data_IF_639197760137
#
_entry.id   IF_639197760137
#
_cell.length_a   1.000
_cell.length_b   1.000
_cell.length_c   1.000
_cell.angle_alpha   90.00
_cell.angle_beta   90.00
_cell.angle_gamma   90.00
#
_symmetry.space_group_name_H-M   'P 1'
#
loop_
_entity.id
_entity.type
_entity.pdbx_description
1 polymer ?
#
# COMPACT_ATOMS: atom_id res chain seq x y z
N UNK A 1 13.53 13.27 54.41
CA UNK A 1 14.83 12.56 53.88
C UNK A 1 14.99 11.34 54.80
N UNK A 2 16.54 10.59 54.61
CA UNK A 2 17.17 10.71 53.75
C UNK A 2 18.08 10.05 52.86
N UNK A 3 18.55 10.53 51.50
CA UNK A 3 19.49 9.99 50.66
C UNK A 3 20.77 9.08 50.95
N UNK A 4 21.99 8.87 50.39
CA UNK A 4 22.21 8.40 49.16
C UNK A 4 23.00 7.47 48.67
N UNK A 5 23.15 7.35 47.26
CA UNK A 5 25.13 7.03 46.76
C UNK A 5 24.64 5.78 46.18
N UNK A 6 25.08 5.86 44.57
CA UNK A 6 26.43 5.91 44.01
C UNK A 6 27.58 4.60 43.59
N UNK A 7 27.58 4.47 42.36
CA UNK A 7 28.49 4.33 41.77
C UNK A 7 27.74 3.69 39.88
N UNK A 8 28.24 4.51 38.76
CA UNK A 8 29.57 5.12 38.31
C UNK A 8 30.82 3.73 38.13
N UNK A 9 31.61 4.38 36.35
CA UNK A 9 32.64 3.93 36.06
C UNK A 9 32.00 2.61 34.78
N UNK A 10 32.97 1.97 33.55
CA UNK A 10 33.38 2.84 32.99
C UNK A 10 33.66 2.01 31.53
N UNK A 11 33.40 2.27 30.84
CA UNK A 11 34.40 2.59 29.41
C UNK A 11 34.93 1.56 28.44
N UNK A 12 34.71 1.60 27.34
CA UNK A 12 35.67 1.17 26.26
C UNK A 12 35.04 1.92 25.00
N UNK A 13 35.45 2.90 24.39
CA UNK A 13 36.72 2.87 23.10
C UNK A 13 36.46 1.37 22.15
N UNK A 14 36.91 1.83 20.75
CA UNK A 14 37.43 2.49 20.04
C UNK A 14 37.61 2.21 18.55
N UNK A 15 36.62 2.76 17.60
CA UNK A 15 37.20 1.98 15.66
C UNK A 15 36.44 3.05 15.19
N UNK A 16 37.55 3.85 14.95
CA UNK A 16 37.36 5.19 13.48
C UNK A 16 37.91 3.70 12.52
N UNK A 17 37.85 3.58 11.14
CA UNK A 17 38.16 3.01 10.06
C UNK A 17 37.22 3.90 9.13
N UNK A 18 39.06 4.91 8.92
CA UNK A 18 39.32 5.53 7.78
C UNK A 18 39.88 4.14 6.38
N UNK A 19 39.14 4.72 5.40
CA UNK A 19 39.54 3.60 4.25
C UNK A 19 39.30 4.74 3.73
N UNK A 20 40.59 5.45 2.47
CA UNK A 20 40.45 6.43 1.42
C UNK A 20 41.14 5.65 0.37
N UNK A 21 40.86 5.54 -0.91
CA UNK A 21 41.32 5.52 -2.52
C UNK A 21 39.92 5.73 -3.52
N UNK A 22 40.17 6.79 -3.86
CA UNK A 22 40.95 7.14 -5.30
C UNK A 22 40.78 6.13 -6.43
N UNK A 23 39.86 6.65 -7.16
CA UNK A 23 39.42 5.40 -8.60
C UNK A 23 38.84 6.63 -9.55
N UNK A 24 40.65 7.12 -10.44
CA UNK A 24 40.33 8.23 -11.51
C UNK A 24 40.66 6.91 -12.63
N UNK A 25 38.62 7.47 -13.45
CA UNK A 25 38.48 7.42 -15.18
C UNK A 25 37.98 7.92 -15.25
N UNK A 26 38.21 8.14 -16.70
CA UNK A 26 37.83 9.38 -17.83
C UNK A 26 37.03 9.28 -18.72
N UNK A 27 36.22 10.01 -18.95
CA UNK A 27 34.94 9.95 -20.41
C UNK A 27 35.07 9.48 -21.35
N UNK A 28 34.54 8.75 -22.07
CA UNK A 28 34.48 8.32 -23.57
C UNK A 28 33.35 8.44 -24.37
N UNK A 29 32.41 9.18 -24.35
CA UNK A 29 32.80 9.72 -25.79
C UNK A 29 32.34 8.55 -27.11
N UNK A 30 30.94 8.61 -27.41
CA UNK A 30 31.17 8.09 -28.73
C UNK A 30 29.65 8.94 -29.07
N UNK A 31 29.62 9.49 -29.75
CA UNK A 31 28.30 10.32 -30.32
C UNK A 31 28.37 9.48 -31.68
N UNK A 32 26.99 8.55 -31.69
CA UNK A 32 26.44 7.98 -32.94
C UNK A 32 25.09 8.96 -32.90
N UNK A 33 25.05 10.33 -34.23
CA UNK A 33 23.77 10.24 -34.73
C UNK A 33 22.89 9.40 -35.51
N UNK A 34 21.73 9.14 -35.11
CA UNK A 34 20.98 8.46 -36.09
C UNK A 34 19.63 8.64 -36.09
N UNK A 35 19.63 10.19 -36.94
CA UNK A 35 18.22 10.05 -37.35
C UNK A 35 17.48 9.12 -38.11
N UNK A 36 16.68 9.09 -37.39
CA UNK A 36 15.40 8.24 -38.21
C UNK A 36 14.40 9.12 -37.87
N UNK A 37 13.59 10.03 -38.87
CA UNK A 37 12.38 9.88 -39.61
C UNK A 37 11.72 9.44 -39.55
N UNK A 38 10.51 9.58 -38.93
CA UNK A 38 9.40 8.90 -39.03
C UNK A 38 8.21 9.70 -38.87
N UNK A 39 7.98 10.13 -40.20
CA UNK A 39 6.79 10.93 -40.27
C UNK A 39 5.11 10.71 -39.57
N UNK A 40 4.20 11.57 -38.87
CA UNK A 40 3.27 10.68 -38.54
C UNK A 40 2.27 10.82 -39.58
N UNK A 41 2.17 9.60 -40.18
CA UNK A 41 0.81 9.75 -41.59
C UNK A 41 -0.61 8.95 -40.58
N UNK A 42 -1.32 10.21 -40.49
CA UNK A 42 -2.67 9.92 -40.53
C UNK A 42 -3.70 8.73 -39.74
N UNK A 43 -4.56 9.37 -38.95
CA UNK A 43 -5.70 8.71 -38.72
C UNK A 43 -6.51 9.19 -40.06
N UNK A 44 -7.79 9.20 -40.74
CA UNK A 44 -8.85 8.66 -39.78
C UNK A 44 -9.38 7.43 -40.52
N UNK A 45 -10.26 6.43 -39.71
CA UNK A 45 -11.45 6.38 -40.37
C UNK A 45 -12.28 5.64 -39.18
N UNK A 46 -13.30 7.20 -38.79
CA UNK A 46 -14.53 6.09 -38.23
C UNK A 46 -15.15 5.27 -38.37
N UNK A 47 -15.52 3.90 -37.89
CA UNK A 47 -16.46 3.17 -38.32
C UNK A 47 -17.19 2.95 -37.01
N UNK A 48 -18.33 4.15 -37.36
CA UNK A 48 -19.61 4.16 -36.02
C UNK A 48 -20.42 2.66 -36.50
N UNK A 49 -20.10 1.70 -35.54
CA UNK A 49 -20.73 0.64 -35.63
C UNK A 49 -21.72 0.56 -34.61
N UNK A 50 -23.17 1.37 -34.98
CA UNK A 50 -24.41 1.50 -34.22
C UNK A 50 -24.42 -0.06 -33.89
N UNK A 51 -24.19 -0.79 -32.69
CA UNK A 51 -25.25 -1.44 -32.46
C UNK A 51 -26.50 -0.87 -31.40
N UNK A 52 -27.50 -1.03 -31.85
CA UNK A 52 -29.17 -1.59 -32.17
C UNK A 52 -29.68 -1.69 -30.31
N UNK A 53 -29.84 -0.59 -29.74
CA UNK A 53 -30.44 -0.54 -28.36
C UNK A 53 -31.22 -1.31 -28.87
N UNK A 54 -31.58 -3.11 -27.86
CA UNK A 54 -32.48 -3.69 -27.38
C UNK A 54 -32.37 -3.33 -25.69
N UNK A 55 -33.98 -2.88 -25.77
CA UNK A 55 -33.99 -2.58 -24.34
C UNK A 55 -34.24 -3.84 -23.50
N UNK A 56 -33.25 -3.77 -22.48
CA UNK A 56 -34.09 -4.54 -21.19
C UNK A 56 -34.08 -3.55 -20.29
N UNK A 57 -35.03 -3.41 -19.50
CA UNK A 57 -35.41 -2.86 -18.20
C UNK A 57 -34.26 -3.11 -17.59
N UNK A 58 -33.32 -2.16 -17.28
CA UNK A 58 -32.21 -2.25 -15.88
C UNK A 58 -32.84 -1.35 -15.03
N UNK A 59 -33.60 -2.73 -14.37
CA UNK A 59 -33.80 -2.61 -12.89
C UNK A 59 -32.87 -2.18 -12.14
N UNK A 60 -32.48 -1.21 -11.78
CA UNK A 60 -31.46 -0.87 -10.71
C UNK A 60 -31.38 -1.70 -9.51
N UNK A 61 -30.34 -2.99 -9.66
CA UNK A 61 -30.42 -3.61 -8.76
C UNK A 61 -30.10 -2.88 -7.06
N UNK A 62 -31.25 -2.86 -6.13
CA UNK A 62 -30.88 -2.41 -5.22
C UNK A 62 -29.52 -2.54 -4.13
N UNK A 63 -28.67 -1.45 -4.34
CA UNK A 63 -26.99 -2.66 -3.76
C UNK A 63 -27.77 -3.06 -2.32
N UNK A 64 -27.05 -4.81 -2.57
CA UNK A 64 -27.14 -5.47 -1.66
C UNK A 64 -26.28 -4.90 -0.26
N UNK A 65 -26.19 -4.59 0.49
CA UNK A 65 -24.70 -3.87 1.64
C UNK A 65 -23.84 -4.65 1.50
N UNK A 66 -23.68 -6.57 0.90
CA UNK A 66 -22.21 -7.03 0.41
C UNK A 66 -21.60 -6.10 -0.61
N UNK A 67 -22.36 -5.35 -1.91
CA UNK A 67 -21.82 -4.51 -3.00
C UNK A 67 -20.99 -3.41 -2.29
N UNK A 68 -21.43 -2.66 -1.28
CA UNK A 68 -21.18 -1.67 -0.10
C UNK A 68 -19.74 -2.14 0.29
N UNK A 69 -19.71 -3.10 0.69
CA UNK A 69 -18.55 -3.61 1.61
C UNK A 69 -17.59 -4.00 0.33
N UNK A 70 -17.93 -4.58 -0.68
CA UNK A 70 -16.88 -4.96 -1.87
C UNK A 70 -16.22 -3.17 -1.98
N UNK A 71 -17.92 -2.20 -2.32
CA UNK A 71 -16.91 -1.05 -3.27
C UNK A 71 -15.89 -0.60 -1.61
N UNK A 72 -16.45 -0.45 -0.62
CA UNK A 72 -15.24 0.23 0.57
C UNK A 72 -14.01 -0.43 0.03
N UNK A 73 -13.92 -1.19 0.25
CA UNK A 73 -12.73 -2.68 -0.27
C UNK A 73 -12.21 -2.24 -1.66
N UNK A 74 -12.52 -2.45 -2.01
CA UNK A 74 -12.09 -1.70 -3.47
C UNK A 74 -11.40 -0.28 -3.03
N UNK A 75 -12.12 0.90 -2.58
CA UNK A 75 -11.72 2.00 -2.49
C UNK A 75 -10.23 2.01 -1.65
N UNK A 76 -10.26 1.30 -0.73
CA UNK A 76 -9.38 1.29 0.32
C UNK A 76 -8.17 0.76 -0.20
N UNK A 77 -8.32 -0.54 -0.79
CA UNK A 77 -7.14 -1.10 -1.69
C UNK A 77 -6.58 0.05 -2.53
N UNK A 78 -7.03 0.69 -3.33
CA UNK A 78 -7.12 1.83 -4.42
C UNK A 78 -5.86 2.48 -3.52
N UNK A 79 -6.62 3.63 -2.39
CA UNK A 79 -6.09 4.10 -1.50
C UNK A 79 -4.88 3.90 -0.95
N UNK A 80 -4.60 2.35 -0.85
CA UNK A 80 -2.92 1.35 -0.73
C UNK A 80 -2.31 1.56 -1.02
N UNK A 81 -2.74 1.18 -2.30
CA UNK A 81 -2.05 1.16 -3.94
C UNK A 81 -1.15 3.18 -4.29
N UNK A 82 -2.54 3.76 -4.19
CA UNK A 82 -2.06 5.10 -4.10
C UNK A 82 -0.91 5.43 -3.12
N UNK A 83 -0.94 5.16 -1.73
CA UNK A 83 0.03 5.56 -1.13
C UNK A 83 1.02 4.58 -0.92
N UNK A 84 1.50 4.10 -1.75
CA UNK A 84 2.52 2.79 -2.09
C UNK A 84 3.47 3.66 -3.28
N UNK A 85 4.42 4.42 -2.65
CA UNK A 85 5.27 5.74 -3.33
C UNK A 85 6.59 4.65 -3.13
N UNK A 86 7.41 4.92 -4.05
CA UNK A 86 8.91 4.34 -4.26
C UNK A 86 9.38 5.73 -3.83
N UNK A 87 10.20 5.38 -2.83
CA UNK A 87 11.04 6.82 -2.11
C UNK A 87 12.92 5.45 -2.33
N UNK A 88 13.70 6.81 -2.69
CA UNK A 88 14.81 6.35 -3.61
C UNK A 88 15.76 5.51 -2.14
N UNK A 89 15.22 5.96 -0.75
CA UNK A 89 15.71 5.15 0.86
C UNK A 89 14.91 3.88 1.17
N UNK A 90 13.94 3.64 0.15
CA UNK A 90 13.50 1.61 0.96
C UNK A 90 14.88 0.98 0.43
N UNK A 91 16.23 1.27 0.22
CA UNK A 91 17.07 -0.02 0.35
C UNK A 91 17.25 -0.33 1.34
N UNK A 92 16.63 -0.17 2.19
CA UNK A 92 16.31 -1.09 3.78
C UNK A 92 15.28 0.21 5.07
N UNK A 93 14.87 1.08 4.04
CA UNK A 93 13.66 1.63 4.95
C UNK A 93 12.09 0.51 4.85
N UNK A 94 11.38 1.14 5.58
CA UNK A 94 9.88 1.00 5.03
C UNK A 94 8.80 2.49 5.03
N UNK A 95 8.23 2.39 3.91
CA UNK A 95 6.97 3.04 3.46
C UNK A 95 5.48 3.16 4.37
N UNK A 96 5.35 3.87 5.29
CA UNK A 96 4.26 3.62 6.11
C UNK A 96 2.99 4.52 5.25
N UNK A 97 2.13 3.71 5.21
CA UNK A 97 0.75 3.65 4.66
C UNK A 97 -0.19 4.06 5.70
N UNK A 98 -1.08 4.80 5.97
CA UNK A 98 -2.05 5.29 6.44
C UNK A 98 -3.28 5.48 5.67
N UNK A 99 -4.52 4.99 5.28
CA UNK A 99 -5.77 4.77 4.93
C UNK A 99 -7.14 5.08 6.00
N UNK A 100 -7.90 6.00 5.99
CA UNK A 100 -9.30 6.28 6.54
C UNK A 100 -10.42 6.39 6.00
N UNK A 101 -11.17 5.47 6.62
CA UNK A 101 -12.87 5.45 5.85
C UNK A 101 -13.34 5.81 7.08
N UNK A 102 -13.99 7.15 6.99
CA UNK A 102 -15.17 7.38 7.71
C UNK A 102 -16.54 7.12 7.19
N UNK A 103 -17.58 6.78 8.39
CA UNK A 103 -18.80 6.63 8.23
C UNK A 103 -18.99 5.36 8.40
N UNK A 104 -18.29 4.61 8.70
CA UNK A 104 -18.66 2.65 8.46
C UNK A 104 -19.45 2.26 9.84
N UNK A 105 -20.39 1.27 9.67
CA UNK A 105 -21.20 0.49 10.57
C UNK A 105 -20.41 -0.53 11.40
N UNK A 106 -21.00 -0.81 12.02
CA UNK A 106 -20.47 -2.09 12.58
C UNK A 106 -20.33 -3.10 11.76
N UNK A 107 -21.87 -3.48 11.07
CA UNK A 107 -22.11 -4.31 10.35
C UNK A 107 -21.36 -4.12 9.19
N UNK A 108 -20.83 -3.37 8.23
CA UNK A 108 -20.56 -3.03 6.84
C UNK A 108 -18.75 -3.60 7.39
N UNK A 109 -18.22 -3.33 8.34
CA UNK A 109 -17.57 -4.03 9.18
C UNK A 109 -16.97 -5.04 8.91
N UNK A 110 -17.83 -6.05 9.84
CA UNK A 110 -18.03 -6.92 9.56
C UNK A 110 -18.21 -8.09 8.26
N UNK A 111 -19.29 -7.55 7.64
CA UNK A 111 -19.14 -7.73 5.90
C UNK A 111 -17.92 -7.48 5.25
N UNK A 112 -16.88 -6.83 5.81
CA UNK A 112 -15.95 -6.03 4.84
C UNK A 112 -14.69 -7.05 5.64
N UNK A 113 -14.53 -7.41 6.15
CA UNK A 113 -13.59 -8.27 7.25
C UNK A 113 -14.11 -9.93 7.17
N UNK A 114 -15.16 -9.82 6.78
CA UNK A 114 -16.23 -11.62 6.82
C UNK A 114 -15.47 -12.38 8.20
N UNK A 115 -16.29 -13.47 8.39
CA UNK A 115 -16.55 -13.93 9.48
C UNK A 115 -15.11 -14.44 10.27
N UNK A 116 -14.33 -14.71 9.29
CA UNK A 116 -12.76 -15.66 10.02
C UNK A 116 -12.12 -14.30 10.55
N UNK A 117 -11.96 -13.05 9.96
CA UNK A 117 -10.93 -12.06 9.84
C UNK A 117 -11.76 -11.36 11.26
N UNK A 118 -13.02 -11.07 11.71
CA UNK A 118 -13.20 -10.48 12.55
C UNK A 118 -13.75 -11.58 14.08
N UNK A 119 -13.35 -12.67 13.58
CA UNK A 119 -13.69 -13.32 14.93
C UNK A 119 -11.91 -13.71 15.64
N UNK A 120 -10.97 -13.04 14.43
CA UNK A 120 -9.22 -13.26 15.18
C UNK A 120 -9.54 -11.63 15.98
N UNK A 121 -9.86 -10.89 15.15
CA UNK A 121 -10.44 -9.41 16.17
C UNK A 121 -10.02 -9.12 17.34
N UNK A 122 -9.37 -8.30 17.69
CA UNK A 122 -9.23 -8.06 18.83
C UNK A 122 -10.57 -6.76 19.66
N UNK A 123 -11.61 -7.70 19.89
CA UNK A 123 -12.93 -7.17 20.14
C UNK A 123 -12.87 -6.22 21.61
N UNK A 124 -12.67 -4.57 21.42
CA UNK A 124 -12.51 -4.10 22.72
C UNK A 124 -13.83 -3.50 22.99
N UNK A 125 -14.36 -2.38 24.20
CA UNK A 125 -15.68 -2.20 24.55
C UNK A 125 -15.29 -0.67 23.29
N UNK A 126 -14.20 -0.01 23.20
CA UNK A 126 -14.03 0.72 22.21
C UNK A 126 -13.76 1.18 20.99
N UNK A 127 -13.17 0.16 20.18
CA UNK A 127 -12.42 -0.34 19.11
C UNK A 127 -12.32 -2.04 19.41
N UNK A 128 -12.35 -2.03 17.77
CA UNK A 128 -11.83 -3.62 16.64
C UNK A 128 -10.79 -3.12 16.08
N UNK A 129 -9.72 -4.64 16.91
CA UNK A 129 -8.08 -4.41 16.17
C UNK A 129 -8.12 -5.66 15.15
N UNK A 130 -7.62 -5.61 14.52
CA UNK A 130 -7.46 -7.03 13.32
C UNK A 130 -5.73 -6.26 12.87
N UNK A 131 -5.21 -7.37 12.98
CA UNK A 131 -3.51 -7.68 12.49
C UNK A 131 -3.78 -8.85 11.37
N UNK A 132 -3.52 -7.83 10.53
CA UNK A 132 -4.02 -9.56 8.87
C UNK A 132 -2.70 -9.79 8.58
N UNK A 133 -2.82 -11.12 8.19
CA UNK A 133 -1.74 -11.79 7.32
C UNK A 133 -1.40 -11.63 6.00
N UNK A 134 -0.43 -12.23 5.38
CA UNK A 134 -0.90 -11.46 3.60
C UNK A 134 -1.72 -12.72 2.90
N UNK A 135 -2.21 -13.83 3.65
CA UNK A 135 -3.51 -14.56 3.21
C UNK A 135 -4.62 -13.41 3.38
N UNK A 136 -4.92 -13.15 4.57
CA UNK A 136 -6.01 -12.18 4.44
C UNK A 136 -6.00 -11.08 3.73
N UNK A 137 -4.61 -10.52 3.37
CA UNK A 137 -4.54 -9.27 2.45
C UNK A 137 -4.88 -9.53 1.07
N UNK A 138 -4.54 -11.08 0.32
CA UNK A 138 -4.44 -11.31 -0.44
C UNK A 138 -6.47 -11.41 -0.77
N UNK A 139 -6.70 -11.71 0.38
CA UNK A 139 -8.54 -12.05 0.77
C UNK A 139 -9.18 -10.60 0.58
N UNK A 140 -8.79 -10.03 0.94
CA UNK A 140 -9.57 -8.57 1.38
C UNK A 140 -9.53 -7.88 0.07
N UNK A 141 -8.03 -7.83 -0.58
CA UNK A 141 -7.65 -6.84 -1.46
C UNK A 141 -7.09 -7.32 -2.83
N UNK A 142 -7.04 -8.35 -2.90
CA UNK A 142 -6.18 -9.20 -3.99
C UNK A 142 -4.52 -9.08 -3.74
N UNK A 143 -4.23 -8.91 -4.85
CA UNK A 143 -2.73 -8.81 -5.05
C UNK A 143 -2.33 -7.11 -4.67
N UNK A 144 -1.69 -6.47 -3.07
CA UNK A 144 -1.32 -5.24 -3.09
C UNK A 144 0.40 -5.19 -3.91
N UNK A 145 0.24 -5.51 -4.83
CA UNK A 145 2.05 -5.08 -5.20
C UNK A 145 1.73 -3.99 -5.74
N UNK A 146 2.81 -2.98 -6.12
CA UNK A 146 2.79 -2.18 -7.32
C UNK A 146 4.04 -2.41 -8.29
N UNK A 147 4.39 -2.71 -9.01
CA UNK A 147 5.59 -2.86 -10.50
C UNK A 147 5.82 -1.14 -10.33
N UNK A 148 7.70 -1.53 -10.10
CA UNK A 148 8.20 -0.41 -10.40
C UNK A 148 9.34 -0.34 -11.55
N UNK A 149 9.59 0.99 -11.85
CA UNK A 149 10.77 0.60 -12.84
C UNK A 149 12.03 -0.37 -12.69
N UNK A 150 12.76 -0.92 -13.22
CA UNK A 150 13.90 -2.02 -13.37
C UNK A 150 13.36 -3.26 -12.59
N UNK A 151 12.21 -4.33 -13.05
CA UNK A 151 11.98 -5.08 -12.46
C UNK A 151 11.61 -4.97 -10.61
N UNK A 152 11.78 -4.00 -9.99
CA UNK A 152 11.64 -3.62 -8.37
C UNK A 152 10.06 -3.98 -8.24
N UNK A 153 9.63 -4.12 -7.09
CA UNK A 153 8.06 -4.36 -6.95
C UNK A 153 7.80 -4.00 -5.23
N UNK A 154 7.37 -3.00 -5.41
CA UNK A 154 6.24 -2.63 -3.75
C UNK A 154 5.37 -3.73 -3.59
N UNK A 155 5.82 -4.27 -2.13
CA UNK A 155 4.68 -5.30 -0.99
C UNK A 155 4.83 -4.83 -0.17
N UNK A 156 2.99 -5.08 0.72
CA UNK A 156 2.90 -4.80 1.97
C UNK A 156 3.74 -5.52 2.43
N UNK A 157 4.10 -5.01 3.63
CA UNK A 157 5.10 -6.36 4.75
C UNK A 157 3.98 -7.04 5.29
N UNK A 158 4.47 -8.53 5.67
CA UNK A 158 3.34 -9.69 6.10
C UNK A 158 3.62 -9.03 7.64
N UNK A 159 2.55 -9.36 7.86
CA UNK A 159 1.90 -8.95 9.21
C UNK A 159 1.77 -6.91 9.48
N UNK A 160 2.31 -6.21 8.85
CA UNK A 160 2.15 -5.28 9.20
C UNK A 160 1.44 -4.42 9.15
N UNK A 161 0.13 -4.74 8.47
CA UNK A 161 -0.74 -3.89 7.47
C UNK A 161 -2.30 -4.41 9.36
N UNK A 162 -2.28 -3.31 10.27
CA UNK A 162 -3.60 -3.28 10.99
C UNK A 162 -4.38 -2.67 10.84
N UNK A 163 -5.36 -3.23 10.69
CA UNK A 163 -6.97 -2.21 10.69
C UNK A 163 -7.60 -1.93 12.05
N UNK A 164 -7.72 -0.93 12.58
CA UNK A 164 -8.71 -0.39 13.47
C UNK A 164 -9.68 0.64 13.54
N UNK A 165 -10.93 -0.58 14.11
CA UNK A 165 -11.79 0.32 13.95
C UNK A 165 -12.29 0.87 14.73
N UNK A 166 -12.73 2.58 14.95
CA UNK A 166 -13.20 2.74 16.64
C UNK A 166 -14.80 3.25 16.72
N UNK A 167 -15.63 2.20 17.44
CA UNK A 167 -16.89 1.76 17.53
C UNK A 167 -17.68 3.45 17.79
N UNK A 168 -16.88 4.41 18.61
CA UNK A 168 -17.28 5.70 18.82
C UNK A 168 -17.69 6.67 17.77
N UNK A 169 -16.33 6.63 17.10
CA UNK A 169 -16.19 7.58 16.19
C UNK A 169 -16.39 6.80 14.43
N UNK A 170 -16.88 5.72 14.94
CA UNK A 170 -16.89 4.88 13.10
C UNK A 170 -16.20 4.93 11.99
N UNK A 171 -14.90 4.78 12.30
CA UNK A 171 -14.09 5.20 12.03
C UNK A 171 -13.36 4.10 11.65
N UNK A 172 -12.92 3.11 10.33
CA UNK A 172 -11.93 2.70 10.05
C UNK A 172 -10.72 3.12 9.79
N UNK A 173 -9.29 2.86 10.85
CA UNK A 173 -7.99 2.97 10.06
C UNK A 173 -7.61 1.98 9.48
N UNK A 174 -6.66 1.85 8.77
CA UNK A 174 -5.80 1.43 8.13
C UNK A 174 -4.16 1.69 7.98
N UNK A 175 -3.67 1.05 9.17
CA UNK A 175 -1.84 1.44 8.75
C UNK A 175 -1.33 -0.10 8.67
N UNK A 176 0.21 0.54 8.17
CA UNK A 176 1.07 -0.24 7.57
C UNK A 176 2.22 -0.22 6.97
N UNK A 177 3.12 -1.13 6.64
CA UNK A 177 4.27 -0.91 6.23
C UNK A 177 4.36 -1.43 4.99
N UNK A 178 5.37 -0.68 3.79
CA UNK A 178 5.33 -1.56 2.54
C UNK A 178 7.25 -0.79 2.04
N UNK A 179 7.57 -2.50 1.84
CA UNK A 179 8.90 -2.85 1.53
C UNK A 179 9.26 -2.98 -0.08
N UNK A 180 10.62 -2.75 -0.49
CA UNK A 180 10.82 -2.95 -2.03
C UNK A 180 10.98 -4.28 -1.89
N UNK A 181 11.03 -5.16 -2.90
CA UNK A 181 11.06 -6.70 -3.41
C UNK A 181 12.33 -6.18 -4.73
N UNK A 182 13.29 -6.61 -5.02
CA UNK A 182 14.14 -6.84 -6.12
C UNK A 182 14.22 -8.58 -6.54
#
# INVERSE_FOLDING_TARGET
MPAPKKARKVVSEDAEVSVSEEDSFVPSSDEEDAGSDFEPEAKPKSSSKKRKSTGKENAKPKPRDEDVAARILRSLGTTIRAQMVYKKSLKGSSSRITAEVPNLTLEQVKGMLGSELFGRASNGPKQVAVQTTDDDLQYLFGDLSKSLRYVATLVVRDGALKLTYSKENQILKVAGACIMLK
#
